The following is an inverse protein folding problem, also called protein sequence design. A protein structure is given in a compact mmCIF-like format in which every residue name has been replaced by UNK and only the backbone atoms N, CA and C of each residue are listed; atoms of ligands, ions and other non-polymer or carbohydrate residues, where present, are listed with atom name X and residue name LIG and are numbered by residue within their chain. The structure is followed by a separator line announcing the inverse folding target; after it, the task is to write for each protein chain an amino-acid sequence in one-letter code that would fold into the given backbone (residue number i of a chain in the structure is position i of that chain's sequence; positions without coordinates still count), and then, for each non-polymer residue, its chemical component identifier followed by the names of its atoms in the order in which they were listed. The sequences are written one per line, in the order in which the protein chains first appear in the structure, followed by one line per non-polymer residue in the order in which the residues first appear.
data_IF_988842723974
#
_entry.id   IF_988842723974
#
_cell.length_a   1.000
_cell.length_b   1.000
_cell.length_c   1.000
_cell.angle_alpha   90.00
_cell.angle_beta   90.00
_cell.angle_gamma   90.00
#
_symmetry.space_group_name_H-M   'P 1'
#
loop_
_entity.id
_entity.type
_entity.pdbx_description
1 polymer ?
#
# COMPACT_ATOMS: atom_id res chain seq x y z
N UNK A 1 -35.95 -2.17 -2.95
CA UNK A 1 -36.16 -3.45 -2.04
C UNK A 1 -34.43 -3.40 -1.15
N UNK A 2 -33.29 -3.50 -1.67
CA UNK A 2 -32.30 -2.95 -1.12
C UNK A 2 -32.19 -1.95 -0.11
N UNK A 3 -33.05 -0.59 -0.84
CA UNK A 3 -32.57 0.49 0.93
C UNK A 3 -33.98 0.77 1.64
N UNK A 4 -34.95 -0.39 1.69
CA UNK A 4 -35.35 -0.38 2.75
C UNK A 4 -35.10 -1.47 3.76
N UNK A 5 -34.24 -2.20 3.45
CA UNK A 5 -33.67 -3.14 4.60
C UNK A 5 -32.37 -2.28 5.34
N UNK A 6 -31.83 -1.66 4.51
CA UNK A 6 -30.64 -0.71 4.89
C UNK A 6 -30.96 0.07 6.32
N UNK A 7 -32.51 1.00 6.06
CA UNK A 7 -33.06 1.89 6.61
C UNK A 7 -33.74 1.48 7.96
N UNK A 8 -34.01 -0.17 7.87
CA UNK A 8 -34.82 -0.63 8.85
C UNK A 8 -34.10 -2.08 9.85
N UNK A 9 -32.75 -1.85 10.01
CA UNK A 9 -31.92 -2.61 10.84
C UNK A 9 -32.39 -4.30 10.15
N UNK A 10 -32.87 -4.22 8.94
CA UNK A 10 -32.90 -5.82 8.44
C UNK A 10 -31.52 -6.47 8.04
N UNK A 11 -30.75 -5.62 7.70
CA UNK A 11 -29.07 -5.89 7.23
C UNK A 11 -28.64 -6.84 8.37
N UNK A 12 -28.78 -7.09 9.49
CA UNK A 12 -28.66 -7.71 10.71
C UNK A 12 -29.03 -8.91 10.64
N UNK A 13 -30.21 -9.35 10.18
CA UNK A 13 -31.09 -10.77 10.07
C UNK A 13 -30.18 -11.30 9.13
N UNK A 14 -29.72 -10.93 8.04
CA UNK A 14 -28.99 -11.06 6.52
C UNK A 14 -28.00 -12.06 7.20
N UNK A 15 -27.29 -11.06 7.78
CA UNK A 15 -26.09 -11.62 8.36
C UNK A 15 -25.83 -12.69 9.70
N UNK A 16 -26.91 -13.08 9.93
CA UNK A 16 -26.99 -13.71 11.28
C UNK A 16 -27.00 -15.46 10.62
N UNK A 17 -27.36 -15.02 9.76
CA UNK A 17 -27.52 -16.69 9.01
C UNK A 17 -28.92 -17.73 9.67
N UNK A 18 -29.54 -16.69 10.64
CA UNK A 18 -30.46 -17.72 11.35
C UNK A 18 -31.92 -18.32 10.05
N UNK A 19 -31.95 -19.67 9.93
CA UNK A 19 -33.21 -20.24 9.11
C UNK A 19 -34.28 -20.24 9.92
N UNK A 20 -34.48 -20.56 11.13
CA UNK A 20 -35.94 -20.48 12.40
C UNK A 20 -36.53 -18.84 12.07
N UNK A 21 -37.62 -18.62 11.10
CA UNK A 21 -38.67 -17.34 11.43
C UNK A 21 -38.91 -17.15 12.98
N UNK A 22 -38.81 -18.14 13.76
CA UNK A 22 -39.21 -18.10 15.47
C UNK A 22 -38.01 -17.91 15.98
N UNK A 23 -37.43 -17.73 15.85
CA UNK A 23 -36.30 -17.36 16.61
C UNK A 23 -35.35 -15.51 15.64
N UNK A 24 -35.66 -15.63 14.66
CA UNK A 24 -35.60 -14.16 13.51
C UNK A 24 -36.58 -13.05 14.62
N UNK A 25 -37.27 -13.39 14.75
CA UNK A 25 -38.58 -12.44 15.31
C UNK A 25 -38.38 -12.14 16.64
N UNK A 26 -37.61 -13.18 17.31
CA UNK A 26 -37.57 -12.87 18.87
C UNK A 26 -36.26 -12.44 18.74
N UNK A 27 -34.98 -12.27 18.01
CA UNK A 27 -34.13 -11.39 17.86
C UNK A 27 -34.14 -9.75 17.36
N UNK A 28 -35.42 -9.47 16.49
CA UNK A 28 -35.80 -8.83 16.37
C UNK A 28 -36.45 -8.09 17.11
N UNK A 29 -37.49 -8.43 18.24
CA UNK A 29 -38.12 -7.99 18.91
C UNK A 29 -37.39 -7.73 20.22
N UNK A 30 -36.54 -8.83 20.62
CA UNK A 30 -35.82 -8.68 22.10
C UNK A 30 -34.56 -7.56 21.71
N UNK A 31 -34.13 -6.88 20.83
CA UNK A 31 -33.00 -6.08 20.64
C UNK A 31 -33.51 -5.02 21.31
N UNK A 32 -33.95 -4.82 22.71
CA UNK A 32 -34.08 -3.25 23.47
C UNK A 32 -33.10 -2.70 23.41
N UNK A 33 -32.75 -1.33 22.76
CA UNK A 33 -32.26 -0.32 23.37
C UNK A 33 -31.18 0.16 21.55
N UNK A 34 -31.99 0.25 20.87
CA UNK A 34 -31.56 1.22 19.27
C UNK A 34 -31.73 2.63 19.85
N UNK A 35 -30.62 3.19 20.41
CA UNK A 35 -29.98 4.85 20.43
C UNK A 35 -30.83 5.20 19.30
N UNK A 36 -31.87 6.28 19.59
CA UNK A 36 -32.21 6.75 18.43
C UNK A 36 -31.62 7.69 18.10
N UNK A 37 -30.38 7.61 16.82
CA UNK A 37 -29.92 8.59 16.14
C UNK A 37 -30.10 9.67 15.26
N UNK A 38 -30.56 10.85 15.72
CA UNK A 38 -30.95 12.14 14.63
C UNK A 38 -30.39 11.69 13.84
N UNK A 39 -31.67 11.86 12.92
CA UNK A 39 -31.64 11.77 11.32
C UNK A 39 -30.70 12.51 10.81
N UNK A 40 -29.92 12.26 9.62
CA UNK A 40 -28.72 13.15 9.01
C UNK A 40 -29.23 13.41 7.41
N UNK A 41 -29.30 14.74 6.47
CA UNK A 41 -29.21 15.13 5.38
C UNK A 41 -28.33 15.41 4.75
N UNK A 42 -27.46 14.62 3.60
CA UNK A 42 -26.33 14.65 2.78
C UNK A 42 -26.99 15.00 1.32
N UNK A 43 -26.33 15.38 0.28
CA UNK A 43 -26.49 15.08 -0.95
C UNK A 43 -25.19 14.45 -1.28
N UNK A 44 -26.02 13.02 -2.19
CA UNK A 44 -24.93 12.13 -2.53
C UNK A 44 -24.36 12.58 -4.00
N UNK A 45 -23.55 12.69 -3.64
CA UNK A 45 -22.63 13.02 -5.28
C UNK A 45 -21.21 12.74 -5.01
N UNK A 46 -20.91 12.08 -6.23
CA UNK A 46 -19.28 11.64 -6.22
C UNK A 46 -19.63 9.76 -6.30
N UNK A 47 -18.41 8.95 -6.04
CA UNK A 47 -18.77 7.98 -6.25
C UNK A 47 -18.76 7.03 -4.96
N UNK A 48 -19.71 5.85 -5.09
CA UNK A 48 -20.78 5.05 -3.95
C UNK A 48 -19.56 5.35 -2.98
N UNK A 49 -18.60 4.33 -2.90
CA UNK A 49 -17.94 4.91 -1.46
C UNK A 49 -17.26 5.91 -0.55
N UNK A 50 -17.76 6.95 -1.28
CA UNK A 50 -17.51 8.64 -1.05
C UNK A 50 -19.06 8.91 -0.15
N UNK A 51 -19.63 8.27 -0.89
CA UNK A 51 -21.22 8.92 -0.34
C UNK A 51 -21.40 7.77 0.79
N UNK A 52 -21.15 6.67 0.74
CA UNK A 52 -21.17 5.68 2.18
C UNK A 52 -20.46 6.35 3.22
N UNK A 53 -19.16 6.93 3.07
CA UNK A 53 -18.81 7.42 3.95
C UNK A 53 -19.29 8.94 4.47
N UNK A 54 -19.29 9.98 3.22
CA UNK A 54 -20.43 10.95 3.90
C UNK A 54 -21.50 10.38 4.54
N UNK A 55 -22.47 9.99 4.38
CA UNK A 55 -23.44 8.89 4.92
C UNK A 55 -23.56 8.74 6.59
N UNK A 56 -22.43 7.82 6.59
CA UNK A 56 -22.02 7.62 7.88
C UNK A 56 -21.08 8.24 8.79
N UNK A 57 -20.34 9.03 8.53
CA UNK A 57 -19.81 9.99 9.30
C UNK A 57 -21.36 11.42 9.49
N UNK A 58 -22.12 11.85 8.80
CA UNK A 58 -22.92 12.46 9.41
C UNK A 58 -24.08 11.63 10.22
N UNK A 59 -24.11 10.05 10.39
CA UNK A 59 -24.94 9.66 11.11
C UNK A 59 -23.97 9.90 12.71
N UNK A 60 -22.93 9.14 12.21
CA UNK A 60 -21.75 9.84 13.57
C UNK A 60 -21.64 10.87 14.32
N UNK A 61 -21.54 12.07 13.57
CA UNK A 61 -21.59 13.15 13.95
C UNK A 61 -22.81 13.53 14.85
N UNK A 62 -24.15 12.98 14.44
CA UNK A 62 -25.03 12.85 15.51
C UNK A 62 -25.54 11.95 16.97
N UNK A 63 -24.34 10.84 16.89
CA UNK A 63 -24.48 9.98 17.68
C UNK A 63 -23.96 10.80 19.08
N UNK A 64 -24.09 10.30 20.33
CA UNK A 64 -23.38 11.03 21.26
C UNK A 64 -21.95 10.00 21.93
N UNK A 65 -22.08 9.10 21.72
CA UNK A 65 -21.10 8.31 21.88
C UNK A 65 -19.79 8.42 20.71
N UNK A 66 -19.40 9.07 20.50
CA UNK A 66 -18.62 9.12 19.52
C UNK A 66 -17.51 7.99 19.50
N UNK A 67 -17.72 7.20 18.36
CA UNK A 67 -16.17 6.10 18.02
C UNK A 67 -15.53 6.68 17.44
N UNK A 68 -14.17 6.97 16.84
CA UNK A 68 -13.84 7.35 15.89
C UNK A 68 -13.43 6.37 14.88
N UNK A 69 -12.62 5.15 15.32
CA UNK A 69 -12.41 4.09 15.09
C UNK A 69 -13.61 3.04 15.09
N UNK A 70 -14.01 2.18 13.94
CA UNK A 70 -15.05 0.86 14.26
C UNK A 70 -13.70 0.16 13.81
N UNK A 71 -14.09 -1.35 14.96
CA UNK A 71 -13.03 -2.14 14.33
C UNK A 71 -14.17 -2.78 13.49
N UNK A 72 -13.90 -3.44 12.01
CA UNK A 72 -14.48 -4.45 11.58
C UNK A 72 -14.29 -5.38 11.22
N UNK A 73 -14.94 -6.93 10.92
CA UNK A 73 -14.83 -7.65 10.91
C UNK A 73 -13.58 -7.94 9.57
N UNK A 74 -12.97 -9.05 9.28
CA UNK A 74 -11.54 -9.44 8.58
C UNK A 74 -12.21 -9.34 7.40
N UNK A 75 -11.30 -8.84 6.37
CA UNK A 75 -11.65 -8.75 4.74
C UNK A 75 -12.49 -8.05 4.70
N UNK A 76 -13.03 -6.63 5.53
CA UNK A 76 -13.80 -5.79 5.20
C UNK A 76 -13.28 -5.02 4.33
N UNK A 77 -13.51 -4.09 2.85
CA UNK A 77 -13.47 -3.28 2.35
C UNK A 77 -12.77 -1.84 2.71
N UNK A 78 -12.74 -1.71 3.85
CA UNK A 78 -11.94 -0.65 4.58
C UNK A 78 -11.18 -0.88 5.80
N UNK A 79 -10.24 -0.42 5.88
CA UNK A 79 -8.68 -0.28 7.07
C UNK A 79 -7.68 0.45 6.72
N UNK A 80 -6.90 0.27 8.22
CA UNK A 80 -5.15 0.51 7.82
C UNK A 80 -4.46 0.15 7.14
N UNK A 81 -3.34 0.35 6.90
CA UNK A 81 -2.59 -0.11 5.98
C UNK A 81 -1.26 0.20 7.66
N UNK A 82 -0.51 -1.05 7.85
CA UNK A 82 0.46 -0.94 8.84
C UNK A 82 2.02 -1.17 8.48
N UNK A 83 2.64 -0.23 8.36
CA UNK A 83 3.76 -0.46 8.04
C UNK A 83 5.13 -0.63 9.26
N UNK A 84 5.86 -1.78 9.11
CA UNK A 84 6.89 -2.10 10.31
C UNK A 84 8.03 -0.86 9.90
N UNK A 85 8.42 -0.01 10.48
CA UNK A 85 9.39 1.49 10.07
C UNK A 85 10.94 0.62 10.24
N UNK A 86 11.21 -0.24 10.79
CA UNK A 86 12.44 -0.65 10.86
C UNK A 86 12.73 -1.50 9.82
N UNK A 87 11.61 -2.19 9.16
CA UNK A 87 11.82 -3.05 8.41
C UNK A 87 12.14 -2.87 6.68
N UNK A 88 11.09 -1.35 6.72
CA UNK A 88 10.46 -1.24 5.67
C UNK A 88 11.81 0.15 4.97
N UNK A 89 11.94 -0.28 3.99
CA UNK A 89 13.86 0.11 3.09
C UNK A 89 12.99 1.27 2.23
N UNK A 90 11.44 1.70 1.67
CA UNK A 90 10.99 2.78 1.44
C UNK A 90 11.47 2.22 -0.20
N UNK A 91 11.16 1.41 -0.87
CA UNK A 91 11.61 0.64 -2.29
C UNK A 91 10.21 1.25 -2.68
N UNK A 92 9.23 1.50 -2.61
CA UNK A 92 8.11 2.00 -2.90
C UNK A 92 7.09 1.21 -4.01
N UNK A 93 8.08 -0.12 -4.03
CA UNK A 93 7.10 -1.09 -4.40
C UNK A 93 5.30 -1.48 -4.69
N UNK A 94 5.41 -1.48 -3.11
CA UNK A 94 3.74 -1.05 -2.93
C UNK A 94 2.79 -0.06 -3.20
N UNK A 95 3.54 1.02 -3.67
CA UNK A 95 2.67 2.46 -4.20
C UNK A 95 2.46 1.85 -5.86
N UNK A 96 3.54 1.28 -6.24
CA UNK A 96 3.41 0.98 -7.77
C UNK A 96 2.15 -0.25 -8.20
N UNK A 97 1.89 -1.11 -6.80
CA UNK A 97 1.21 -1.98 -6.94
C UNK A 97 0.15 -1.30 -6.70
N UNK A 98 -0.54 -0.62 -5.76
CA UNK A 98 -1.46 -0.29 -5.45
C UNK A 98 -2.84 -0.16 -6.40
N UNK A 99 -3.75 -0.54 -6.69
CA UNK A 99 -4.99 -0.05 -7.75
C UNK A 99 -5.56 1.29 -7.52
N UNK A 100 -5.66 1.39 -6.15
CA UNK A 100 -6.83 2.40 -5.81
C UNK A 100 -5.48 3.49 -5.72
N UNK A 101 -4.65 3.89 -5.71
CA UNK A 101 -3.68 5.12 -5.31
C UNK A 101 -3.71 5.08 -3.73
N UNK A 102 -3.82 4.29 -2.86
CA UNK A 102 -4.19 4.88 -1.30
C UNK A 102 -2.69 4.88 -0.57
N UNK A 103 -1.77 4.08 -1.54
CA UNK A 103 -0.13 4.83 -1.05
C UNK A 103 -0.04 5.33 -2.37
N UNK A 104 0.85 6.26 -1.65
CA UNK A 104 1.52 7.55 -2.88
C UNK A 104 3.07 7.72 -2.18
N UNK A 105 3.94 7.96 -2.64
CA UNK A 105 4.89 8.72 -2.94
C UNK A 105 5.06 10.12 -3.03
N UNK A 106 6.21 10.51 -1.87
CA UNK A 106 6.56 12.07 -2.16
C UNK A 106 7.65 12.30 -3.15
N UNK A 107 7.39 12.81 -4.65
CA UNK A 107 8.47 13.54 -5.47
C UNK A 107 9.73 13.84 -5.30
N UNK A 108 9.57 14.65 -3.92
CA UNK A 108 10.47 15.46 -3.35
C UNK A 108 11.62 15.27 -2.61
N UNK A 109 10.45 14.16 -1.33
CA UNK A 109 11.40 13.39 -0.52
C UNK A 109 10.84 11.96 -0.21
N UNK A 110 12.03 11.42 0.36
CA UNK A 110 12.03 9.77 0.40
C UNK A 110 10.99 9.64 1.43
N UNK A 111 9.52 9.37 1.46
CA UNK A 111 8.40 9.66 1.65
C UNK A 111 7.45 8.33 1.50
N UNK A 112 6.87 7.92 2.18
CA UNK A 112 5.56 6.55 1.89
C UNK A 112 4.63 7.60 2.55
N UNK A 113 3.10 8.05 1.79
CA UNK A 113 1.96 8.22 2.42
C UNK A 113 1.01 7.04 2.03
N UNK A 114 0.12 7.17 2.99
CA UNK A 114 -1.02 6.96 2.96
C UNK A 114 -2.48 7.59 3.22
N UNK A 115 -3.55 7.33 2.08
CA UNK A 115 -5.02 8.08 2.30
C UNK A 115 -5.57 6.38 3.10
N UNK A 116 -6.23 6.39 4.19
CA UNK A 116 -7.14 5.45 4.57
C UNK A 116 -8.11 5.36 3.87
N UNK A 117 -8.90 6.14 3.43
CA UNK A 117 -10.40 6.39 2.90
C UNK A 117 -9.79 5.33 1.13
N UNK A 118 -9.16 5.99 0.74
CA UNK A 118 -8.85 5.12 -0.73
C UNK A 118 -8.43 4.07 -0.41
N UNK A 119 -8.03 3.14 0.68
CA UNK A 119 -7.80 1.96 0.63
C UNK A 119 -8.52 0.58 0.89
N UNK A 120 -8.35 -0.18 -0.73
CA UNK A 120 -9.36 -1.02 -0.38
C UNK A 120 -9.18 -2.89 0.45
N UNK A 121 -8.17 -2.51 1.11
CA UNK A 121 -7.90 -4.02 1.58
C UNK A 121 -7.20 -5.29 1.17
N UNK A 122 -7.32 -5.28 -0.05
CA UNK A 122 -6.53 -5.72 -1.51
C UNK A 122 -6.13 -6.74 -0.76
N UNK A 123 -4.83 -6.55 0.08
CA UNK A 123 -4.12 -7.46 0.24
C UNK A 123 -2.58 -7.43 -1.00
N UNK A 124 -2.80 -6.59 -1.75
CA UNK A 124 -1.67 -6.54 -3.24
C UNK A 124 -0.45 -6.23 -2.48
N UNK A 125 -0.22 -4.81 -1.43
CA UNK A 125 0.94 -4.02 -1.22
C UNK A 125 1.66 -5.07 -0.11
N UNK A 126 0.71 -6.12 0.41
CA UNK A 126 1.49 -7.31 1.68
C UNK A 126 2.04 -8.29 0.52
N UNK A 127 1.73 -8.55 -0.53
CA UNK A 127 2.09 -9.37 -1.14
C UNK A 127 3.60 -9.27 -2.33
N UNK A 128 3.41 -7.78 -2.40
CA UNK A 128 4.45 -7.26 -3.53
C UNK A 128 5.77 -6.76 -2.35
N UNK A 129 5.06 -6.62 -0.99
CA UNK A 129 6.33 -6.13 -0.19
C UNK A 129 7.68 -7.16 -0.14
N UNK A 130 8.75 -7.16 -0.61
CA UNK A 130 9.88 -7.41 -0.85
C UNK A 130 10.60 -7.86 1.03
N UNK A 131 10.62 -7.16 1.72
CA UNK A 131 10.70 -6.85 3.35
C UNK A 131 9.81 -7.55 4.25
N UNK A 132 8.44 -7.62 3.47
CA UNK A 132 7.44 -7.97 4.38
C UNK A 132 7.04 -7.60 5.76
N UNK A 133 7.34 -6.19 5.25
CA UNK A 133 6.97 -4.71 6.05
C UNK A 133 5.49 -3.96 6.44
N UNK A 134 4.83 -4.89 5.63
CA UNK A 134 3.50 -4.55 5.59
C UNK A 134 2.19 -5.42 5.69
N UNK A 135 1.38 -4.74 7.03
CA UNK A 135 0.40 -5.51 7.72
C UNK A 135 -1.11 -4.78 7.50
N UNK A 136 -1.99 -5.53 7.24
CA UNK A 136 -3.60 -5.09 7.16
C UNK A 136 -4.11 -5.29 8.67
N UNK A 137 -5.10 -4.01 8.51
CA UNK A 137 -6.29 -4.21 10.02
C UNK A 137 -7.25 -3.31 9.40
N UNK A 138 -8.29 -4.32 9.35
CA UNK A 138 -10.25 -3.92 8.95
C UNK A 138 -10.51 -3.32 9.74
N UNK A 139 -10.59 -2.28 9.54
CA UNK A 139 -11.27 -0.68 10.19
C UNK A 139 -12.04 0.02 9.58
N UNK A 140 -13.14 0.74 10.03
CA UNK A 140 -13.50 2.27 9.51
C UNK A 140 -13.49 2.87 10.35
N UNK A 141 -12.43 4.18 9.87
CA UNK A 141 -11.88 5.92 10.78
C UNK A 141 -12.91 6.79 10.26
N UNK A 142 -13.57 7.10 11.04
CA UNK A 142 -14.47 8.36 10.96
C UNK A 142 -13.82 10.09 10.74
N UNK A 143 -12.95 10.11 11.34
CA UNK A 143 -12.33 10.85 11.36
C UNK A 143 -12.00 11.44 10.23
N UNK A 144 -11.99 12.92 9.92
CA UNK A 144 -11.64 13.92 8.62
C UNK A 144 -9.98 13.04 8.11
N UNK A 145 -8.82 13.05 9.18
CA UNK A 145 -7.92 12.68 8.65
C UNK A 145 -7.58 11.49 7.47
N UNK A 146 -8.86 10.39 7.80
CA UNK A 146 -8.74 9.22 6.85
C UNK A 146 -8.66 9.75 5.19
N UNK A 147 -9.03 11.18 5.56
CA UNK A 147 -9.19 11.62 4.09
C UNK A 147 -7.66 11.98 3.24
N UNK A 148 -7.40 12.49 4.31
CA UNK A 148 -5.88 13.00 3.79
C UNK A 148 -4.76 11.89 3.68
N UNK A 149 -3.56 12.18 2.56
CA UNK A 149 -2.68 11.54 2.85
C UNK A 149 -1.54 11.62 4.04
N UNK A 150 -1.43 10.98 4.81
CA UNK A 150 -0.40 11.24 5.50
C UNK A 150 0.84 10.23 5.63
N UNK A 151 1.96 10.89 6.12
CA UNK A 151 3.33 10.05 6.40
C UNK A 151 3.22 9.46 6.76
N UNK A 152 3.55 7.66 6.59
CA UNK A 152 3.83 6.69 7.25
C UNK A 152 5.32 6.73 7.61
N UNK A 153 6.32 6.68 6.74
CA UNK A 153 7.43 6.75 6.76
C UNK A 153 8.42 7.65 6.24
N UNK A 154 9.60 8.20 6.86
CA UNK A 154 10.25 9.05 6.01
C UNK A 154 11.92 8.23 6.19
N UNK A 155 12.52 8.83 5.55
CA UNK A 155 13.70 8.59 5.06
C UNK A 155 15.04 9.29 4.67
N UNK A 156 15.95 9.75 4.80
CA UNK A 156 16.87 10.49 4.31
C UNK A 156 17.35 10.28 2.89
N UNK A 157 17.26 11.45 2.47
CA UNK A 157 17.58 11.41 0.79
C UNK A 157 19.11 10.79 0.37
N UNK A 158 19.71 10.14 -0.46
CA UNK A 158 20.52 9.37 -0.93
C UNK A 158 21.35 10.17 -1.94
N UNK A 159 22.59 10.59 -2.01
CA UNK A 159 22.44 11.44 -2.91
C UNK A 159 23.87 11.04 -3.61
N UNK A 160 23.80 11.36 -5.22
CA UNK A 160 25.06 10.57 -5.71
C UNK A 160 26.34 10.88 -5.55
N UNK A 161 27.33 9.92 -5.52
CA UNK A 161 28.86 10.11 -5.24
C UNK A 161 29.28 10.74 -6.06
N UNK A 162 28.89 10.71 -7.31
CA UNK A 162 29.56 11.55 -8.75
C UNK A 162 29.19 12.96 -8.90
N UNK A 163 27.48 13.10 -9.07
CA UNK A 163 26.98 14.38 -9.33
C UNK A 163 26.29 14.83 -8.07
N UNK A 164 26.28 14.44 -7.19
CA UNK A 164 25.61 15.06 -5.85
C UNK A 164 23.82 14.93 -6.06
N UNK A 165 23.22 14.60 -7.34
CA UNK A 165 21.78 14.29 -7.31
C UNK A 165 21.59 13.61 -6.96
N UNK A 166 19.92 13.36 -5.68
CA UNK A 166 19.10 12.75 -5.23
C UNK A 166 18.63 11.48 -6.12
N UNK A 167 18.78 10.49 -6.00
CA UNK A 167 17.99 9.48 -6.28
C UNK A 167 17.61 8.31 -6.02
N UNK A 168 17.97 8.26 -4.67
CA UNK A 168 16.83 7.09 -3.39
C UNK A 168 17.00 7.69 -2.18
N UNK A 169 16.40 7.00 -1.53
CA UNK A 169 16.63 6.96 0.28
C UNK A 169 17.35 6.32 0.72
N UNK A 170 18.48 6.22 1.49
CA UNK A 170 19.34 5.98 2.39
C UNK A 170 19.13 4.21 3.15
N UNK A 171 17.96 4.00 3.50
CA UNK A 171 17.79 2.64 4.27
C UNK A 171 17.27 1.73 2.41
N UNK A 172 17.06 2.24 1.14
CA UNK A 172 17.21 1.36 -0.09
C UNK A 172 18.06 0.90 -0.23
N UNK A 173 19.32 2.24 -0.80
CA UNK A 173 20.76 1.83 -1.26
C UNK A 173 21.40 1.03 0.12
N UNK A 174 21.63 1.74 1.09
CA UNK A 174 22.33 0.62 2.07
C UNK A 174 21.79 -1.55 1.88
N UNK A 175 20.25 -1.26 2.05
CA UNK A 175 19.85 -2.72 1.55
C UNK A 175 20.04 -3.40 0.19
N UNK A 176 20.31 -2.46 -0.56
CA UNK A 176 20.52 -3.10 -1.77
C UNK A 176 22.46 -3.41 -2.01
N UNK A 177 23.21 -2.37 -1.37
CA UNK A 177 24.76 -2.85 -1.14
C UNK A 177 24.86 -4.32 -0.13
N UNK A 178 24.33 -4.18 1.10
CA UNK A 178 24.41 -5.39 2.07
C UNK A 178 23.77 -6.28 0.96
N UNK A 179 22.50 -6.67 0.49
CA UNK A 179 22.13 -7.75 -0.35
C UNK A 179 23.37 -8.01 -1.68
N UNK A 180 23.43 -6.95 -2.50
CA UNK A 180 24.63 -7.39 -3.67
C UNK A 180 25.98 -7.53 -3.39
N UNK A 181 26.86 -6.86 -1.93
CA UNK A 181 28.08 -7.19 -1.60
C UNK A 181 28.76 -8.28 -1.63
N UNK A 182 27.35 -9.75 -1.45
CA UNK A 182 27.90 -10.91 -1.72
C UNK A 182 27.80 -11.42 -2.89
N UNK A 183 27.32 -10.99 -4.05
CA UNK A 183 27.09 -11.49 -4.96
C UNK A 183 28.62 -11.56 -6.34
N UNK A 184 29.03 -12.44 -6.98
CA UNK A 184 29.78 -12.53 -7.82
C UNK A 184 30.19 -11.66 -8.89
N UNK A 185 29.20 -10.62 -9.19
CA UNK A 185 29.30 -9.41 -10.11
C UNK A 185 29.95 -8.43 -9.25
N UNK A 186 29.67 -8.61 -7.90
CA UNK A 186 30.01 -7.04 -6.87
C UNK A 186 31.36 -7.31 -6.03
N UNK A 187 31.96 -8.54 -6.24
CA UNK A 187 32.78 -8.84 -5.52
C UNK A 187 34.31 -8.26 -5.80
N UNK A 188 34.63 -7.59 -7.12
CA UNK A 188 35.88 -7.10 -8.03
C UNK A 188 35.22 -5.91 -6.94
N UNK A 189 36.53 -5.25 -6.39
CA UNK A 189 36.94 -3.74 -5.81
C UNK A 189 36.37 -2.72 -6.23
N UNK A 190 35.82 -1.96 -5.76
CA UNK A 190 34.83 -0.53 -6.19
C UNK A 190 33.87 -0.86 -7.17
N UNK A 191 33.59 -1.78 -7.48
CA UNK A 191 32.03 -2.21 -8.24
C UNK A 191 30.58 -1.96 -7.22
N UNK A 192 30.63 -2.19 -6.16
CA UNK A 192 30.08 -1.53 -5.40
C UNK A 192 29.59 -0.57 -4.73
N UNK A 193 30.73 0.66 -5.01
CA UNK A 193 30.38 1.92 -5.06
C UNK A 193 30.32 2.57 -6.26
N UNK A 194 29.46 2.01 -7.61
CA UNK A 194 29.14 1.88 -8.63
C UNK A 194 27.12 2.10 -8.32
N UNK A 195 27.01 1.05 -7.14
CA UNK A 195 25.43 1.01 -6.37
C UNK A 195 25.08 2.48 -5.74
N UNK A 196 26.02 3.30 -5.25
CA UNK A 196 25.67 4.76 -4.87
C UNK A 196 25.61 5.78 -6.05
N UNK A 197 25.64 5.55 -6.87
CA UNK A 197 25.43 6.26 -8.29
C UNK A 197 24.41 6.30 -8.78
N UNK A 198 23.60 7.54 -9.15
CA UNK A 198 22.40 7.57 -9.72
C UNK A 198 22.56 7.00 -11.26
N UNK A 199 21.20 7.05 -11.68
CA UNK A 199 21.23 5.97 -12.86
C UNK A 199 22.25 6.23 -14.62
N UNK A 200 22.67 7.52 -14.98
CA UNK A 200 23.54 8.47 -15.49
C UNK A 200 24.70 8.40 -15.12
N UNK A 201 24.95 8.31 -14.08
CA UNK A 201 26.52 8.42 -13.60
C UNK A 201 27.04 6.96 -13.74
N UNK A 202 26.27 6.02 -13.10
CA UNK A 202 26.29 4.51 -13.41
C UNK A 202 26.67 4.23 -14.70
N UNK A 203 25.72 4.39 -15.91
CA UNK A 203 26.50 3.81 -17.11
C UNK A 203 27.04 4.80 -17.78
N UNK A 204 27.81 6.18 -17.13
CA UNK A 204 28.77 6.66 -17.40
C UNK A 204 29.89 6.01 -16.81
N UNK A 205 29.95 5.61 -15.92
CA UNK A 205 31.14 4.72 -15.42
C UNK A 205 31.45 3.17 -16.04
N UNK A 206 29.95 2.57 -16.48
CA UNK A 206 30.19 1.58 -17.09
C UNK A 206 30.29 1.75 -18.36
N UNK A 207 30.41 2.62 -19.49
CA UNK A 207 31.00 3.00 -20.36
C UNK A 207 32.30 3.10 -20.33
N UNK A 208 33.24 4.24 -19.10
CA UNK A 208 34.71 3.50 -19.05
C UNK A 208 35.29 2.94 -18.58
N UNK A 209 34.64 1.84 -17.94
CA UNK A 209 35.25 0.49 -17.96
C UNK A 209 35.33 0.04 -18.89
N UNK A 210 34.46 -0.14 -20.30
CA UNK A 210 33.70 -0.95 -20.87
C UNK A 210 34.19 -0.45 -22.10
N UNK A 211 35.23 -0.09 -22.47
CA UNK A 211 36.52 -0.04 -23.76
C UNK A 211 36.65 -1.31 -24.04
N UNK A 212 36.69 -2.11 -22.71
CA UNK A 212 36.79 -3.99 -23.00
C UNK A 212 35.51 -4.51 -23.28
N UNK A 213 34.27 -3.97 -23.00
CA UNK A 213 32.57 -4.57 -22.89
C UNK A 213 32.47 -4.73 -24.91
N UNK A 214 33.49 -3.86 -25.45
CA UNK A 214 32.80 -3.84 -26.91
C UNK A 214 33.73 -4.33 -27.58
N UNK A 215 35.00 -5.07 -26.87
CA UNK A 215 36.12 -6.16 -27.50
C UNK A 215 35.39 -7.34 -27.69
N UNK A 216 34.66 -7.91 -28.49
CA UNK A 216 34.13 -8.90 -29.16
C UNK A 216 34.72 -9.54 -29.54
N UNK A 217 36.15 -10.03 -29.09
CA UNK A 217 36.76 -11.76 -29.01
C UNK A 217 36.31 -12.48 -27.83
N UNK A 218 36.04 -12.12 -27.15
CA UNK A 218 35.23 -12.52 -25.76
C UNK A 218 33.42 -13.01 -25.81
N UNK A 219 32.94 -13.00 -27.04
CA UNK A 219 31.30 -12.95 -27.21
C UNK A 219 31.14 -14.64 -27.14
N UNK A 220 30.66 -14.96 -26.81
CA UNK A 220 30.37 -16.45 -26.96
C UNK A 220 29.50 -16.66 -28.57
N UNK A 221 29.66 -17.29 -29.25
CA UNK A 221 29.58 -17.34 -31.20
C UNK A 221 28.56 -17.54 -30.88
N UNK A 222 27.23 -17.18 -31.61
CA UNK A 222 25.74 -17.12 -31.51
C UNK A 222 25.53 -18.96 -31.90
N UNK A 223 24.72 -19.75 -30.95
CA UNK A 223 24.34 -21.39 -31.83
C UNK A 223 24.30 -20.91 -33.34
N UNK A 224 24.16 -21.90 -33.88
CA UNK A 224 23.71 -22.08 -35.01
C UNK A 224 22.93 -22.99 -35.43
N UNK A 225 22.04 -23.50 -36.32
CA UNK A 225 21.10 -24.51 -36.81
C UNK A 225 21.98 -25.72 -36.38
N UNK A 226 22.66 -26.12 -36.85
CA UNK A 226 23.98 -26.91 -36.87
C UNK A 226 24.01 -27.37 -35.12
N UNK A 227 24.05 -26.38 -34.01
CA UNK A 227 24.80 -26.81 -32.86
C UNK A 227 23.20 -27.48 -32.23
N UNK A 228 22.21 -27.50 -33.01
CA UNK A 228 21.05 -28.43 -32.05
C UNK A 228 20.47 -29.24 -32.72
N UNK A 229 21.49 -29.67 -34.29
CA UNK A 229 21.24 -30.71 -35.18
C UNK A 229 21.66 -31.89 -34.40
N UNK A 230 23.26 -32.04 -33.78
CA UNK A 230 23.86 -33.09 -32.93
C UNK A 230 23.28 -33.41 -31.88
#
# INVERSE_FOLDING_TARGET
IRDFCLSRGLGDVYKRQENDPDKIEKIIYEKDGYTKIKSASFIAVGAPRGILRIGIQGLSKNNKNKQEIIPLPDNSPYGIVNVNTETCTICLSCVSACPAGALQDNPELPQLLFREDACLQCGICVATCPEKAISLTSQFNLSDDAMSAKVIIEDQPFDCTVCGKTFGSTKSIERIIKKLSTHTMFEKEGRTEMLKMCEDCRVGEMFKENDKLLDTKDRPKPRTTDDYLN
#
